data_IF_575837479443
#
_entry.id   IF_575837479443
#
_cell.length_a   1.000
_cell.length_b   1.000
_cell.length_c   1.000
_cell.angle_alpha   90.00
_cell.angle_beta   90.00
_cell.angle_gamma   90.00
#
_symmetry.space_group_name_H-M   'P 1'
#
loop_
_entity.id
_entity.type
_entity.pdbx_description
1 polymer ?
#
# COMPACT_ATOMS: atom_id res chain seq x y z
N UNK A 1 10.95 -0.75 9.37
CA UNK A 1 9.46 -1.09 9.46
C UNK A 1 9.34 -0.85 7.89
N UNK A 2 8.67 -2.78 7.43
CA UNK A 2 8.18 -2.18 6.28
C UNK A 2 7.24 -1.74 5.54
N UNK A 3 6.25 -1.32 6.82
CA UNK A 3 5.18 -0.31 6.28
C UNK A 3 5.71 1.58 6.15
N UNK A 4 6.73 1.49 7.08
CA UNK A 4 7.25 2.97 6.94
C UNK A 4 8.26 2.83 5.31
N UNK A 5 8.91 1.75 5.56
CA UNK A 5 9.64 1.80 3.82
C UNK A 5 8.33 2.09 2.62
N UNK A 6 7.79 1.26 2.43
CA UNK A 6 6.79 1.01 1.62
C UNK A 6 5.85 2.64 1.39
N UNK A 7 5.50 3.26 2.68
CA UNK A 7 4.73 4.08 3.14
C UNK A 7 5.52 5.94 2.41
N UNK A 8 6.68 5.26 2.70
CA UNK A 8 7.56 6.13 1.98
C UNK A 8 7.73 6.08 0.23
N UNK A 9 7.92 5.23 -0.15
CA UNK A 9 8.03 4.71 -1.70
C UNK A 9 6.90 5.10 -2.19
N UNK A 10 5.84 4.89 -1.60
CA UNK A 10 4.53 5.59 -2.27
C UNK A 10 4.68 7.10 -2.13
N UNK A 11 5.72 7.72 -1.88
CA UNK A 11 5.05 9.56 -1.53
C UNK A 11 5.92 10.01 -2.68
N UNK A 12 7.62 8.84 -2.81
CA UNK A 12 7.90 9.27 -3.99
C UNK A 12 7.67 8.57 -5.22
N UNK A 13 6.85 7.82 -5.02
CA UNK A 13 6.34 7.14 -6.94
C UNK A 13 4.86 6.78 -6.31
N UNK A 14 3.82 7.97 -6.24
CA UNK A 14 2.61 7.22 -6.54
C UNK A 14 1.81 6.72 -7.72
N UNK A 15 2.62 7.25 -8.61
CA UNK A 15 2.36 6.11 -10.18
C UNK A 15 2.47 5.04 -10.09
N UNK A 16 3.48 4.50 -9.42
CA UNK A 16 4.11 2.81 -9.13
C UNK A 16 4.94 3.05 -10.46
N UNK A 17 6.05 3.67 -11.22
CA UNK A 17 6.54 3.70 -12.01
C UNK A 17 7.71 3.35 -12.07
N UNK A 18 8.40 3.38 -11.17
CA UNK A 18 9.47 2.39 -10.67
C UNK A 18 9.69 1.30 -9.60
N UNK A 19 8.90 1.69 -8.37
CA UNK A 19 8.32 0.87 -7.21
C UNK A 19 6.87 0.10 -7.43
N UNK A 20 7.51 -0.85 -6.95
CA UNK A 20 5.80 -2.03 -6.82
C UNK A 20 5.34 -1.63 -5.27
N UNK A 21 5.29 -1.07 -4.77
CA UNK A 21 4.89 -0.99 -3.24
C UNK A 21 3.20 -1.31 -3.39
N UNK A 22 2.33 -1.05 -3.92
CA UNK A 22 1.25 -0.99 -3.90
C UNK A 22 0.89 -2.63 -2.94
N UNK A 23 1.19 -3.44 -3.62
CA UNK A 23 0.44 -4.87 -3.28
C UNK A 23 0.80 -5.25 -1.94
N UNK A 24 2.62 -5.11 -1.54
CA UNK A 24 2.99 -5.61 -0.26
C UNK A 24 2.54 -4.23 0.96
N UNK A 25 2.19 -2.93 0.59
CA UNK A 25 1.68 -2.06 1.29
C UNK A 25 0.60 -2.41 2.13
N UNK A 26 -0.12 -2.95 0.37
CA UNK A 26 -2.03 -3.51 0.69
C UNK A 26 -1.87 -4.62 2.25
N UNK A 27 -0.54 -5.50 1.91
CA UNK A 27 -0.90 -6.68 2.83
C UNK A 27 -0.38 -6.46 4.17
N UNK A 28 0.73 -4.83 4.40
CA UNK A 28 0.68 -4.76 5.56
C UNK A 28 -0.31 -4.23 6.10
N UNK A 29 -1.14 -3.60 5.91
CA UNK A 29 -2.45 -2.93 5.95
C UNK A 29 -3.37 -3.39 6.28
N UNK A 30 -3.55 -4.57 5.51
CA UNK A 30 -4.56 -5.54 5.80
C UNK A 30 -4.87 -6.09 7.20
N UNK A 31 -2.88 -6.66 7.37
CA UNK A 31 -2.35 -7.23 8.34
C UNK A 31 -2.32 -6.32 9.83
N UNK A 32 -2.24 -4.95 9.72
CA UNK A 32 -2.46 -4.12 10.96
C UNK A 32 -3.60 -3.81 11.33
N UNK A 33 -4.57 -3.30 10.49
CA UNK A 33 -5.95 -2.90 10.37
C UNK A 33 -7.32 -3.03 9.79
N UNK A 34 -6.76 -4.01 8.95
CA UNK A 34 -7.54 -5.41 8.32
C UNK A 34 -8.64 -4.84 7.14
N UNK A 35 -9.68 -5.65 6.75
CA UNK A 35 -9.83 -5.31 5.59
C UNK A 35 -10.96 -4.33 5.37
N UNK A 36 -11.09 -3.95 6.72
CA UNK A 36 -12.89 -2.96 6.51
C UNK A 36 -11.50 -1.88 6.66
N UNK A 37 -10.65 -1.09 6.95
CA UNK A 37 -10.24 -0.14 7.06
C UNK A 37 -9.72 0.37 5.88
N UNK A 38 -10.81 1.73 5.79
CA UNK A 38 -10.19 2.99 4.70
C UNK A 38 -9.34 2.89 3.96
N UNK A 39 -8.25 2.60 4.56
CA UNK A 39 -6.10 2.91 3.92
C UNK A 39 -6.23 1.57 3.31
N UNK A 40 -7.08 0.47 3.92
CA UNK A 40 -6.75 -1.33 3.22
C UNK A 40 -7.73 -1.01 1.51
N UNK A 41 -8.79 -0.65 2.37
CA UNK A 41 -10.01 -0.20 1.27
C UNK A 41 -9.04 0.13 -0.07
N UNK A 42 -8.30 1.03 0.00
CA UNK A 42 -7.66 2.21 -0.99
C UNK A 42 -6.97 1.76 -1.39
N UNK A 43 -6.17 1.61 -0.52
CA UNK A 43 -4.53 0.34 -1.33
C UNK A 43 -5.34 -1.25 -2.18
N UNK A 44 -6.57 -1.56 -2.17
CA UNK A 44 -7.19 -2.92 -2.61
C UNK A 44 -7.56 -2.41 -3.92
N UNK A 45 -8.32 -1.08 -4.35
CA UNK A 45 -8.25 -0.68 -5.57
C UNK A 45 -7.59 -0.53 -6.08
N UNK A 46 -6.07 0.08 -5.93
CA UNK A 46 -4.91 0.07 -6.36
C UNK A 46 -4.10 -0.77 -6.68
N UNK A 47 -4.46 -2.41 -6.22
CA UNK A 47 -3.75 -3.15 -6.99
C UNK A 47 -4.62 -4.37 -7.48
N UNK A 48 -5.82 -3.64 -7.47
CA UNK A 48 -6.66 -4.52 -8.79
C UNK A 48 -6.67 -3.41 -9.83
N UNK A 49 -6.15 -2.73 -9.71
CA UNK A 49 -5.67 -1.71 -11.11
C UNK A 49 -4.92 -3.07 -12.01
#
# INVERSE_FOLDING_TARGET
>A
ESVTYLEKARDLDPNRNEANWAYPLYQCYYSLYGESDSRTAELKGLVNQ
#
